data_IF_257531103955
#
_entry.id   IF_257531103955
#
_cell.length_a   1.000
_cell.length_b   1.000
_cell.length_c   1.000
_cell.angle_alpha   90.00
_cell.angle_beta   90.00
_cell.angle_gamma   90.00
#
_symmetry.space_group_name_H-M   'P 1'
#
loop_
_entity.id
_entity.type
_entity.pdbx_description
1 polymer ?
#
# COMPACT_ATOMS: atom_id res chain seq x y z
N UNK A 1 18.97 -1.23 3.44
CA UNK A 1 17.63 -2.02 3.96
C UNK A 1 16.80 -0.47 4.61
N UNK A 2 15.01 -1.17 4.80
CA UNK A 2 13.91 -0.01 5.28
C UNK A 2 13.11 -0.27 5.98
N UNK A 3 12.39 0.64 6.83
CA UNK A 3 11.60 0.44 7.92
C UNK A 3 10.09 1.20 7.43
N UNK A 4 9.04 0.34 7.21
CA UNK A 4 7.81 0.61 7.21
C UNK A 4 6.63 0.82 8.38
N UNK A 5 6.09 2.26 8.76
CA UNK A 5 5.42 2.25 10.26
C UNK A 5 4.21 2.63 9.46
N UNK A 6 3.36 2.16 10.01
CA UNK A 6 2.22 2.08 10.07
C UNK A 6 1.00 1.00 10.85
N UNK A 7 -0.02 1.30 10.61
CA UNK A 7 -1.51 0.77 11.20
C UNK A 7 -2.23 -0.50 10.99
N UNK A 8 -1.85 -1.42 10.38
CA UNK A 8 -2.20 -2.22 9.36
C UNK A 8 -3.36 -2.73 10.80
N UNK A 9 -5.02 -2.95 10.05
CA UNK A 9 -5.68 -3.41 11.02
C UNK A 9 -6.15 -2.57 12.35
N UNK A 10 -5.52 -1.12 12.33
CA UNK A 10 -5.69 -0.20 13.27
C UNK A 10 -4.52 -0.47 14.26
N UNK A 11 -3.95 -1.44 14.02
CA UNK A 11 -2.95 -1.81 15.22
C UNK A 11 -1.27 -1.32 14.78
N UNK A 12 -0.50 -0.42 15.32
CA UNK A 12 1.16 0.00 14.91
C UNK A 12 1.79 -1.05 15.01
N UNK A 13 2.62 -0.58 13.73
CA UNK A 13 3.50 -2.17 13.38
C UNK A 13 4.28 -1.29 12.52
N UNK A 14 6.02 -2.49 12.67
CA UNK A 14 6.84 -1.43 12.14
C UNK A 14 7.40 -2.85 11.36
N UNK A 15 7.15 -2.52 10.18
CA UNK A 15 7.77 -3.87 8.99
C UNK A 15 9.07 -3.02 8.50
N UNK A 16 10.24 -4.77 8.46
CA UNK A 16 11.48 -4.00 7.57
C UNK A 16 11.67 -4.82 6.34
N UNK A 17 12.10 -4.42 5.93
CA UNK A 17 12.30 -4.92 4.18
C UNK A 17 13.92 -4.30 3.49
N UNK A 18 14.04 -4.84 2.27
CA UNK A 18 14.89 -4.05 1.61
C UNK A 18 13.76 -3.74 0.49
N UNK A 19 14.86 -2.65 -0.70
CA UNK A 19 14.02 -1.81 -1.92
C UNK A 19 15.18 -2.98 -2.43
N UNK A 20 13.94 -4.27 -3.68
CA UNK A 20 14.24 -4.92 -4.10
C UNK A 20 14.36 -4.23 -5.80
N UNK A 21 13.78 -3.50 -6.12
CA UNK A 21 14.22 -2.20 -7.29
C UNK A 21 14.11 -1.05 -6.90
N UNK A 22 15.06 -0.40 -6.95
CA UNK A 22 15.22 1.46 -6.75
C UNK A 22 14.18 2.20 -8.07
N UNK A 23 13.99 1.76 -9.36
CA UNK A 23 13.26 2.45 -10.42
C UNK A 23 12.77 1.35 -10.85
N UNK A 24 11.31 2.18 -11.16
CA UNK A 24 10.20 1.20 -11.43
C UNK A 24 10.00 1.74 -13.32
N UNK A 25 10.64 3.17 -13.53
CA UNK A 25 10.48 3.83 -14.53
C UNK A 25 8.91 4.83 -14.23
N UNK A 26 8.49 5.63 -15.29
CA UNK A 26 7.42 6.52 -14.88
C UNK A 26 6.30 5.72 -14.84
N UNK A 27 5.54 6.31 -13.00
CA UNK A 27 5.83 7.08 -12.91
C UNK A 27 6.53 6.89 -11.92
N UNK A 28 7.62 7.87 -11.24
CA UNK A 28 8.49 7.14 -10.61
C UNK A 28 8.50 6.49 -9.21
N UNK A 29 8.28 5.24 -9.00
CA UNK A 29 8.21 4.59 -8.63
C UNK A 29 9.49 3.50 -8.08
N UNK A 30 9.37 2.54 -6.61
CA UNK A 30 10.07 1.52 -6.21
C UNK A 30 9.37 0.30 -5.54
N UNK A 31 10.06 -0.62 -5.66
CA UNK A 31 9.42 -2.06 -4.94
C UNK A 31 10.46 -2.21 -3.76
N UNK A 32 9.74 -3.00 -2.96
CA UNK A 32 10.17 -3.09 -1.64
C UNK A 32 9.24 -4.45 -1.43
N UNK A 33 10.07 -5.46 -0.50
CA UNK A 33 9.57 -6.97 -0.08
C UNK A 33 8.56 -7.03 1.05
N UNK A 34 8.45 -5.58 1.83
CA UNK A 34 7.89 -5.51 3.38
C UNK A 34 6.87 -5.87 2.85
N UNK A 35 6.12 -6.79 4.08
CA UNK A 35 4.80 -7.02 4.46
C UNK A 35 3.72 -6.26 4.48
N UNK A 36 3.00 -5.54 3.52
CA UNK A 36 2.17 -4.36 4.10
C UNK A 36 0.27 -5.38 3.63
N UNK A 37 -0.01 -5.04 5.07
CA UNK A 37 -1.52 -5.55 5.01
C UNK A 37 -2.43 -4.34 4.25
N UNK A 38 -3.35 -4.13 4.02
CA UNK A 38 -4.89 -3.33 4.37
C UNK A 38 -4.58 -2.17 5.64
N UNK A 39 -4.57 -1.33 5.26
CA UNK A 39 -4.08 -0.19 6.63
C UNK A 39 -2.73 0.20 6.43
N UNK A 40 -1.98 -0.05 5.40
CA UNK A 40 -0.79 0.16 5.46
C UNK A 40 -0.31 1.60 4.09
N UNK A 41 -1.40 1.60 3.62
CA UNK A 41 -1.35 2.69 2.47
C UNK A 41 -0.83 4.00 3.31
N UNK A 42 -0.22 4.35 2.49
CA UNK A 42 0.60 6.21 3.06
C UNK A 42 1.79 5.66 4.17
N UNK A 43 2.15 4.55 4.56
CA UNK A 43 2.90 4.24 6.01
C UNK A 43 3.95 4.87 5.07
N UNK A 44 4.84 5.90 5.91
CA UNK A 44 6.46 6.82 5.57
C UNK A 44 7.06 4.85 5.56
N UNK A 45 8.01 4.71 4.67
CA UNK A 45 9.36 4.51 4.44
C UNK A 45 10.76 5.28 4.94
N UNK A 46 11.20 4.61 6.01
CA UNK A 46 12.05 5.04 6.41
C UNK A 46 13.44 3.99 5.74
N UNK A 47 14.68 4.68 5.12
CA UNK A 47 16.30 4.06 5.46
C UNK A 47 17.31 3.94 5.92
N UNK A 48 17.88 3.81 6.25
CA UNK A 48 19.13 3.14 7.15
C UNK A 48 19.84 3.96 5.93
N UNK A 49 20.80 4.93 6.29
CA UNK A 49 21.95 5.47 5.97
C UNK A 49 23.09 4.98 6.83
N UNK A 50 23.93 4.09 5.66
CA UNK A 50 24.74 3.00 5.92
C UNK A 50 25.95 3.60 7.05
N UNK A 51 26.17 5.28 6.94
CA UNK A 51 27.25 5.55 7.82
C UNK A 51 26.84 6.79 8.82
N UNK A 52 26.05 6.57 9.23
CA UNK A 52 25.42 7.66 10.37
C UNK A 52 24.30 6.72 10.86
N UNK A 53 23.69 5.28 11.12
CA UNK A 53 23.27 5.02 11.56
C UNK A 53 21.21 6.13 11.84
N UNK A 54 21.55 7.10 10.47
CA UNK A 54 20.65 7.67 10.79
C UNK A 54 19.24 7.29 9.42
N UNK A 55 18.20 7.77 9.99
CA UNK A 55 16.96 7.29 9.05
C UNK A 55 16.58 8.14 8.30
N UNK A 56 16.40 7.98 6.92
CA UNK A 56 16.06 9.40 5.92
C UNK A 56 14.63 8.52 5.29
N UNK A 57 13.82 9.54 5.62
CA UNK A 57 12.44 9.42 4.76
C UNK A 57 12.51 9.24 3.26
N UNK A 58 12.61 8.04 2.66
CA UNK A 58 12.69 7.41 1.25
C UNK A 58 11.39 7.39 0.25
N UNK A 59 10.40 7.26 1.24
CA UNK A 59 9.09 7.25 0.29
C UNK A 59 7.87 6.50 0.83
N UNK A 60 7.00 7.00 0.25
CA UNK A 60 5.42 6.44 0.86
C UNK A 60 5.19 4.22 0.64
N UNK A 61 4.29 4.19 1.16
CA UNK A 61 4.10 2.78 1.12
C UNK A 61 2.67 3.24 0.11
N UNK A 62 2.62 2.35 -0.94
CA UNK A 62 1.37 2.66 -1.97
C UNK A 62 0.83 1.06 -1.68
N UNK A 63 -0.80 1.12 -1.84
CA UNK A 63 -1.67 -0.63 -1.59
C UNK A 63 -0.22 -1.86 -1.98
N UNK A 64 -0.71 -2.47 -1.69
CA UNK A 64 0.06 -3.71 -2.05
C UNK A 64 -0.53 -3.94 -3.34
N UNK A 65 0.18 -4.99 -3.87
CA UNK A 65 -0.24 -5.26 -4.99
C UNK A 65 -1.67 -6.32 -5.15
N UNK A 66 -2.31 -5.93 -5.70
CA UNK A 66 -3.36 -6.80 -6.00
C UNK A 66 -3.71 -7.60 -6.96
N UNK A 67 -4.02 -8.93 -7.11
CA UNK A 67 -4.72 -9.30 -8.62
C UNK A 67 -6.21 -9.62 -8.30
N UNK A 68 -6.94 -9.33 -9.39
CA UNK A 68 -8.14 -9.63 -9.57
C UNK A 68 -8.69 -11.11 -9.74
N UNK A 69 -9.28 -11.52 -8.83
CA UNK A 69 -9.56 -13.32 -8.86
C UNK A 69 -11.14 -13.11 -9.37
N UNK A 70 -11.31 -13.91 -10.37
CA UNK A 70 -12.87 -14.23 -10.57
C UNK A 70 -13.52 -15.84 -10.07
N UNK A 71 -14.07 -16.09 -9.00
CA UNK A 71 -14.80 -17.25 -8.39
C UNK A 71 -16.37 -17.29 -8.61
N UNK A 72 -16.66 -18.47 -9.26
CA UNK A 72 -17.73 -19.11 -8.85
C UNK A 72 -18.42 -19.37 -7.48
N UNK A 73 -19.23 -18.07 -7.44
CA UNK A 73 -20.27 -18.61 -5.63
C UNK A 73 -21.41 -18.76 -5.96
N UNK A 74 -21.92 -19.66 -5.09
CA UNK A 74 -23.70 -19.50 -4.53
C UNK A 74 -24.21 -17.74 -4.57
N UNK A 75 -25.01 -17.71 -4.42
CA UNK A 75 -26.01 -16.33 -4.27
C UNK A 75 -25.89 -16.21 -2.52
N UNK A 76 -25.03 -14.84 -2.47
CA UNK A 76 -24.57 -14.55 -0.65
C UNK A 76 -26.03 -14.76 -0.20
N UNK A 77 -26.41 -15.08 0.80
CA UNK A 77 -27.35 -15.42 1.62
C UNK A 77 -27.02 -14.52 3.13
N UNK A 78 -27.39 -13.75 3.71
CA UNK A 78 -27.10 -12.72 4.58
C UNK A 78 -26.85 -13.64 6.21
N UNK A 79 -27.32 -14.17 6.03
CA UNK A 79 -27.50 -15.44 7.76
C UNK A 79 -27.53 -17.05 7.63
N UNK A 80 -26.38 -17.45 7.05
CA UNK A 80 -26.77 -18.90 6.88
C UNK A 80 -25.18 -19.15 7.93
N UNK A 81 -26.15 -20.10 9.17
CA UNK A 81 -25.04 -20.73 10.00
C UNK A 81 -24.52 -21.93 9.22
N UNK A 82 -23.53 -22.40 9.96
CA UNK A 82 -22.56 -23.52 9.00
C UNK A 82 -23.48 -24.62 8.82
N UNK A 83 -23.49 -24.98 7.64
CA UNK A 83 -24.43 -26.24 7.28
C UNK A 83 -23.23 -27.47 7.01
N UNK A 84 -23.93 -28.70 7.25
CA UNK A 84 -23.01 -29.88 6.73
C UNK A 84 -22.72 -29.60 5.06
N UNK A 85 -21.87 -30.67 5.14
CA UNK A 85 -21.06 -30.57 3.17
C UNK A 85 -22.33 -31.34 2.65
N UNK A 86 -23.07 -30.50 1.63
CA UNK A 86 -23.70 -30.78 0.31
C UNK A 86 -23.48 -30.55 -0.58
N UNK A 87 -24.11 -31.01 -1.49
CA UNK A 87 -23.93 -30.41 -3.19
C UNK A 87 -24.52 -29.43 -2.92
N UNK A 88 -24.21 -28.79 -4.17
CA UNK A 88 -24.87 -27.54 -4.62
C UNK A 88 -25.75 -27.46 -5.78
N UNK A 89 -27.40 -26.96 -5.52
CA UNK A 89 -28.30 -27.09 -6.58
C UNK A 89 -28.59 -26.08 -6.53
N UNK A 90 -28.35 -24.81 -6.45
CA UNK A 90 -28.55 -23.69 -6.77
C UNK A 90 -27.91 -22.68 -7.82
N UNK A 91 -28.20 -21.56 -8.54
CA UNK A 91 -27.55 -21.23 -9.45
C UNK A 91 -26.26 -20.28 -9.09
N UNK A 92 -25.67 -20.33 -10.00
CA UNK A 92 -23.76 -20.32 -9.80
C UNK A 92 -23.88 -18.59 -10.29
N UNK A 93 -23.07 -17.52 -9.57
CA UNK A 93 -22.71 -16.57 -9.55
C UNK A 93 -21.30 -16.04 -10.00
N UNK A 94 -20.82 -14.96 -11.12
CA UNK A 94 -19.30 -14.69 -10.99
C UNK A 94 -19.29 -14.06 -10.00
N UNK A 95 -18.51 -13.57 -8.90
CA UNK A 95 -17.71 -13.01 -8.11
C UNK A 95 -16.69 -12.84 -8.83
N UNK A 96 -16.66 -11.57 -7.95
CA UNK A 96 -15.16 -10.54 -8.17
C UNK A 96 -14.52 -10.26 -7.11
N UNK A 97 -13.23 -10.71 -6.47
CA UNK A 97 -12.54 -10.65 -5.51
C UNK A 97 -11.33 -10.00 -5.54
N UNK A 98 -11.13 -9.01 -5.09
CA UNK A 98 -9.25 -8.64 -5.06
C UNK A 98 -8.24 -9.68 -3.77
N UNK A 99 -7.46 -10.24 -4.39
CA UNK A 99 -6.73 -10.59 -3.61
C UNK A 99 -5.32 -10.09 -3.64
N UNK A 100 -4.72 -9.60 -2.56
CA UNK A 100 -3.77 -8.89 -2.34
C UNK A 100 -2.31 -9.80 -2.43
N UNK A 101 -1.51 -9.64 -2.84
CA UNK A 101 0.22 -10.63 -3.19
C UNK A 101 0.67 -10.02 -2.19
N UNK A 102 1.65 -10.75 -0.69
CA UNK A 102 2.58 -10.10 0.25
C UNK A 102 3.72 -10.62 -0.58
N UNK A 103 4.73 -9.25 0.06
CA UNK A 103 5.80 -9.28 -0.33
C UNK A 103 6.22 -8.54 -1.64
N UNK A 104 4.76 -7.90 -2.28
CA UNK A 104 5.41 -7.08 -3.34
C UNK A 104 5.00 -5.34 -3.14
N UNK A 105 5.41 -4.77 -2.98
CA UNK A 105 5.19 -3.62 -2.03
C UNK A 105 5.84 -2.27 -3.34
N UNK A 106 4.58 -1.62 -3.90
CA UNK A 106 4.73 -0.43 -4.78
C UNK A 106 5.16 0.88 -3.61
N UNK A 107 5.36 1.42 -4.38
CA UNK A 107 6.35 2.91 -2.91
C UNK A 107 6.24 4.08 -3.86
N UNK A 108 5.75 4.95 -3.84
CA UNK A 108 5.89 5.82 -4.15
C UNK A 108 7.18 6.98 -3.80
N UNK A 109 8.43 7.22 -4.25
CA UNK A 109 9.51 8.06 -3.83
C UNK A 109 8.96 9.26 -3.23
N UNK A 110 10.18 9.67 -2.13
CA UNK A 110 9.66 10.97 -1.26
C UNK A 110 10.75 12.44 -2.58
N UNK A 111 11.00 12.22 -3.64
CA UNK A 111 11.24 12.95 -4.48
C UNK A 111 10.00 13.35 -5.44
N UNK A 112 8.80 12.15 -5.55
CA UNK A 112 7.85 12.44 -6.18
C UNK A 112 6.69 13.12 -5.33
N UNK A 113 6.89 12.48 -3.77
CA UNK A 113 5.62 13.66 -2.73
C UNK A 113 5.99 15.49 -2.62
N UNK A 114 7.42 15.47 -3.07
CA UNK A 114 8.39 16.54 -2.65
C UNK A 114 8.01 17.48 -4.32
N UNK A 115 7.79 17.13 -5.02
CA UNK A 115 7.44 17.29 -6.54
C UNK A 115 6.07 17.73 -6.90
N UNK A 116 5.19 16.98 -6.41
CA UNK A 116 3.94 17.09 -6.25
C UNK A 116 3.56 18.16 -5.28
N UNK A 117 4.04 18.30 -4.23
CA UNK A 117 3.89 19.59 -2.71
C UNK A 117 4.63 20.83 -3.67
N UNK A 118 5.57 20.77 -3.94
CA UNK A 118 5.99 22.39 -4.56
C UNK A 118 5.54 22.49 -5.83
N UNK A 119 5.25 21.75 -6.93
CA UNK A 119 3.86 21.78 -7.53
C UNK A 119 2.42 22.49 -7.25
N UNK A 120 1.80 21.98 -6.31
CA UNK A 120 0.80 22.64 -5.53
C UNK A 120 0.69 23.99 -4.71
N UNK A 121 2.08 24.25 -4.57
CA UNK A 121 2.30 25.14 -3.98
C UNK A 121 1.95 26.39 -4.22
N UNK A 122 1.95 27.37 -5.18
CA UNK A 122 1.56 28.20 -5.78
C UNK A 122 -0.58 28.53 -5.38
N UNK A 123 -0.80 27.19 -5.27
CA UNK A 123 -2.40 27.28 -5.61
C UNK A 123 -2.51 27.56 -4.01
N UNK A 124 -1.87 26.49 -3.26
CA UNK A 124 -1.89 26.24 -1.89
C UNK A 124 -1.49 27.86 -0.56
N UNK A 125 -0.45 28.31 -1.46
CA UNK A 125 -0.36 29.88 -0.81
C UNK A 125 -1.69 31.13 -1.26
N UNK A 126 -1.96 30.97 -2.44
CA UNK A 126 -3.56 31.36 -3.45
C UNK A 126 -4.79 31.41 -2.20
N UNK A 127 -4.78 30.20 -1.68
CA UNK A 127 -5.82 29.73 -0.82
C UNK A 127 -5.59 30.12 1.15
N UNK A 128 -4.63 30.68 0.77
CA UNK A 128 -4.37 30.93 2.29
C UNK A 128 -3.51 29.80 3.14
N UNK A 129 -3.17 28.74 2.80
CA UNK A 129 -2.26 27.52 3.16
C UNK A 129 -0.84 28.22 3.23
N UNK A 130 -0.27 28.16 3.86
CA UNK A 130 1.87 28.61 4.03
C UNK A 130 2.23 27.47 3.65
N UNK A 131 3.06 27.11 3.31
CA UNK A 131 3.60 25.84 3.06
C UNK A 131 5.22 25.99 3.74
N UNK A 132 5.73 25.39 4.69
CA UNK A 132 7.30 25.60 5.06
C UNK A 132 8.30 25.09 4.04
N UNK A 133 9.62 25.98 3.91
CA UNK A 133 10.55 25.06 3.04
C UNK A 133 11.18 24.17 3.23
N UNK A 134 11.11 22.88 2.34
CA UNK A 134 11.29 21.82 1.98
C UNK A 134 12.64 21.06 2.16
#
# INVERSE_FOLDING_TARGET
MVYILGHPAGQQMVTRGIVSRPDLGPPDRFLTDGLLNEGSSGAPILAVRGDREALEWVGIARAAASRTEYRLEPRAEPDQAPQPPRLYDGPIYLSQSDVIRYGITFSIPITEVRAFLVGLRPWLEAVGYPIPEL
#
